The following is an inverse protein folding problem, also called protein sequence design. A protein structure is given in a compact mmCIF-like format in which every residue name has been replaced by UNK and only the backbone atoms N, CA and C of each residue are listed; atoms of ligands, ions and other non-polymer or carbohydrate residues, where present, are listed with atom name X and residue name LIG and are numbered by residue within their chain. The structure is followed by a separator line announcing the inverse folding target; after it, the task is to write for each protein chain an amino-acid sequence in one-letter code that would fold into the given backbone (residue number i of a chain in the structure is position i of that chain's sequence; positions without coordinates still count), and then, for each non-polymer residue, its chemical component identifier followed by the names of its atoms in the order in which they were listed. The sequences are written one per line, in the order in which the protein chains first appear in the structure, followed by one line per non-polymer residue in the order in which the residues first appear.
data_IF_385593576477
#
_entry.id   IF_385593576477
#
_cell.length_a   1.000
_cell.length_b   1.000
_cell.length_c   1.000
_cell.angle_alpha   90.00
_cell.angle_beta   90.00
_cell.angle_gamma   90.00
#
_symmetry.space_group_name_H-M   'P 1'
#
loop_
_entity.id
_entity.type
_entity.pdbx_description
1 polymer ?
#
# COMPACT_ATOMS: atom_id res chain seq x y z
N UNK A 1 2.19 -43.54 22.92
CA UNK A 1 1.06 -42.44 22.02
C UNK A 1 0.90 -41.01 22.57
N UNK A 2 0.91 -40.93 24.28
CA UNK A 2 1.09 -39.99 25.16
C UNK A 2 2.62 -39.05 24.81
N UNK A 3 3.31 -39.14 25.17
CA UNK A 3 4.79 -38.71 25.16
C UNK A 3 4.83 -38.13 23.71
N UNK A 4 4.24 -38.61 22.61
CA UNK A 4 4.04 -37.85 21.47
C UNK A 4 3.58 -36.52 20.84
N UNK A 5 2.12 -37.10 21.69
CA UNK A 5 1.36 -35.79 21.55
C UNK A 5 1.69 -34.74 22.12
N UNK A 6 2.44 -34.60 23.31
CA UNK A 6 3.11 -33.75 24.36
C UNK A 6 3.99 -32.94 23.61
N UNK A 7 5.03 -33.22 22.69
CA UNK A 7 5.88 -33.07 22.05
C UNK A 7 5.34 -32.24 21.14
N UNK A 8 4.19 -32.39 20.15
CA UNK A 8 3.79 -31.70 19.34
C UNK A 8 3.38 -30.26 19.65
N UNK A 9 2.61 -30.48 21.16
CA UNK A 9 1.57 -29.09 21.79
C UNK A 9 2.87 -28.15 21.96
N UNK A 10 3.79 -28.92 22.71
CA UNK A 10 5.12 -28.20 22.80
C UNK A 10 5.74 -27.14 21.51
N UNK A 11 6.01 -27.87 20.66
CA UNK A 11 6.57 -27.65 19.36
C UNK A 11 5.60 -26.63 18.63
N UNK A 12 4.27 -26.74 18.79
CA UNK A 12 3.32 -25.99 18.30
C UNK A 12 3.31 -24.67 18.99
N UNK A 13 2.98 -24.53 20.38
CA UNK A 13 3.16 -23.59 21.35
C UNK A 13 4.42 -22.64 21.10
N UNK A 14 5.48 -23.07 21.05
CA UNK A 14 6.89 -22.85 20.67
C UNK A 14 6.58 -21.90 19.37
N UNK A 15 6.52 -23.19 18.65
CA UNK A 15 6.55 -22.16 17.22
C UNK A 15 5.49 -20.54 17.46
N UNK A 16 4.14 -21.13 17.35
CA UNK A 16 3.15 -19.70 17.38
C UNK A 16 3.70 -18.89 18.35
N UNK A 17 4.10 -19.02 20.10
CA UNK A 17 4.67 -18.29 20.57
C UNK A 17 5.64 -17.53 20.22
N UNK A 18 6.32 -18.27 19.23
CA UNK A 18 7.34 -17.01 18.52
C UNK A 18 7.26 -16.01 17.23
N UNK A 19 6.53 -16.78 16.70
CA UNK A 19 5.64 -16.17 15.60
C UNK A 19 5.28 -15.25 15.67
N UNK A 20 4.21 -15.05 16.90
CA UNK A 20 3.45 -13.93 18.03
C UNK A 20 4.64 -12.79 18.42
N UNK A 21 5.61 -13.36 19.01
CA UNK A 21 6.98 -12.73 19.67
C UNK A 21 7.48 -12.11 18.44
N UNK A 22 7.78 -12.49 17.24
CA UNK A 22 8.14 -11.73 16.29
C UNK A 22 7.60 -10.91 15.73
N UNK A 23 5.95 -10.77 15.51
CA UNK A 23 4.94 -9.94 14.92
C UNK A 23 4.74 -8.82 15.85
N UNK A 24 5.23 -8.99 16.92
CA UNK A 24 4.80 -7.91 18.72
C UNK A 24 6.18 -7.21 18.74
N UNK A 25 6.89 -7.67 18.45
CA UNK A 25 8.38 -6.97 18.58
C UNK A 25 8.54 -6.32 17.43
N UNK A 26 7.99 -5.88 16.14
CA UNK A 26 8.03 -5.74 14.93
C UNK A 26 7.03 -4.13 15.64
N UNK A 27 7.28 -3.64 16.44
CA UNK A 27 6.54 -2.38 16.74
C UNK A 27 6.86 -1.14 15.91
N UNK A 28 6.29 -0.82 14.96
CA UNK A 28 6.62 0.49 14.34
C UNK A 28 6.49 1.59 15.20
N UNK A 29 8.15 1.99 15.31
CA UNK A 29 8.60 2.70 16.50
C UNK A 29 7.71 4.17 16.69
N UNK A 30 7.39 4.57 15.44
CA UNK A 30 6.89 6.02 15.48
C UNK A 30 5.70 5.68 14.24
N UNK A 31 4.95 6.68 14.82
CA UNK A 31 3.06 7.05 14.41
C UNK A 31 3.38 7.71 13.82
N UNK A 32 2.56 8.08 12.16
CA UNK A 32 2.52 7.99 10.90
C UNK A 32 2.78 9.35 10.89
N UNK A 33 2.02 10.17 12.06
CA UNK A 33 2.65 11.67 12.47
C UNK A 33 4.12 12.20 12.22
N UNK A 34 4.96 11.16 12.69
CA UNK A 34 5.88 11.33 12.71
C UNK A 34 7.20 11.22 11.26
N UNK A 35 6.28 11.16 10.86
CA UNK A 35 6.89 11.18 9.12
C UNK A 35 6.96 12.53 8.53
N UNK A 36 8.20 12.85 8.02
CA UNK A 36 8.16 13.93 7.47
C UNK A 36 7.28 14.16 6.56
N UNK A 37 6.86 15.67 6.24
CA UNK A 37 5.87 15.61 5.20
C UNK A 37 4.18 14.70 4.49
N UNK A 38 4.21 14.16 5.94
CA UNK A 38 3.17 13.25 5.49
C UNK A 38 1.85 14.28 5.51
N UNK A 39 0.90 13.95 4.75
CA UNK A 39 -0.47 13.84 5.23
C UNK A 39 -1.65 13.04 5.48
N UNK A 40 -2.47 13.19 6.10
CA UNK A 40 -3.41 12.17 7.05
C UNK A 40 -4.92 12.97 6.55
N UNK A 41 -5.52 12.18 6.09
CA UNK A 41 -6.99 12.29 5.50
C UNK A 41 -7.86 11.48 6.92
N UNK A 42 -8.91 11.29 6.66
CA UNK A 42 -10.01 10.58 7.39
C UNK A 42 -11.20 10.23 6.48
N UNK A 43 -11.48 8.72 5.53
CA UNK A 43 -11.92 8.58 4.91
C UNK A 43 -13.04 7.33 5.21
N UNK A 44 -14.23 7.10 5.40
CA UNK A 44 -14.63 5.85 5.44
C UNK A 44 -14.95 4.84 4.65
N UNK A 45 -13.96 3.70 5.14
CA UNK A 45 -13.68 2.62 4.49
C UNK A 45 -15.65 2.03 3.76
N UNK A 46 -15.00 0.74 2.20
CA UNK A 46 -16.07 -0.50 1.94
C UNK A 46 -17.74 0.95 1.13
N UNK A 47 -17.23 2.33 1.08
CA UNK A 47 -17.70 2.68 0.13
C UNK A 47 -17.80 2.49 -1.31
N UNK A 48 -18.50 1.59 -2.13
CA UNK A 48 -18.54 1.40 -3.25
C UNK A 48 -19.37 1.94 -4.40
N UNK A 49 -19.03 2.37 -5.68
CA UNK A 49 -19.46 3.26 -6.47
C UNK A 49 -19.15 2.87 -7.97
N UNK A 50 -19.79 2.50 -9.20
CA UNK A 50 -19.44 3.04 -10.20
C UNK A 50 -19.33 3.45 -10.85
N UNK A 51 -19.49 4.92 -10.62
CA UNK A 51 -19.36 6.27 -11.47
C UNK A 51 -18.05 6.93 -10.63
N UNK A 52 -17.44 7.41 -11.71
CA UNK A 52 -16.23 8.19 -11.63
C UNK A 52 -16.65 9.38 -10.76
N UNK A 53 -15.44 9.55 -9.90
CA UNK A 53 -15.15 9.99 -8.45
C UNK A 53 -14.50 11.47 -8.57
N UNK A 54 -15.09 12.72 -7.80
CA UNK A 54 -13.66 13.85 -7.66
C UNK A 54 -13.24 13.54 -6.16
N UNK A 55 -12.11 13.52 -6.34
CA UNK A 55 -10.91 13.45 -4.76
C UNK A 55 -10.46 15.21 -4.40
N UNK A 56 -10.49 15.13 -3.15
CA UNK A 56 -9.76 16.32 -2.45
C UNK A 56 -8.22 16.50 -2.57
N UNK A 57 -7.50 15.32 -2.49
CA UNK A 57 -6.45 14.73 -2.77
C UNK A 57 -5.67 14.32 -4.58
N UNK A 58 -4.83 14.91 -4.93
CA UNK A 58 -4.15 14.21 -6.27
C UNK A 58 -2.90 13.97 -5.99
N UNK A 59 -2.61 12.85 -6.20
CA UNK A 59 -3.12 11.56 -6.19
C UNK A 59 -4.22 11.01 -4.69
N UNK A 60 -5.63 10.42 -5.10
CA UNK A 60 -6.27 10.10 -3.65
C UNK A 60 -5.72 9.47 -2.90
N UNK A 61 -6.01 9.62 -1.56
CA UNK A 61 -5.93 8.37 -0.19
C UNK A 61 -6.84 7.96 0.06
N UNK A 62 -8.17 7.63 -0.30
CA UNK A 62 -9.57 7.25 0.03
C UNK A 62 -10.60 7.58 -0.24
N UNK A 63 -11.69 7.33 -0.24
CA UNK A 63 -13.23 7.69 -0.10
C UNK A 63 -14.10 6.93 -1.06
N UNK A 64 -14.88 7.79 -1.99
CA UNK A 64 -15.73 6.69 -2.52
C UNK A 64 -14.85 5.78 -3.53
N UNK A 65 -15.41 4.84 -4.08
CA UNK A 65 -14.20 3.79 -4.97
C UNK A 65 -15.05 2.45 -5.66
N UNK A 66 -14.29 2.18 -7.22
CA UNK A 66 -15.14 1.31 -7.05
C UNK A 66 -14.90 0.04 -6.95
N UNK A 67 -16.09 -0.96 -7.43
CA UNK A 67 -16.09 -2.48 -6.69
C UNK A 67 -14.87 -3.16 -7.15
N UNK A 68 -14.03 -2.91 -8.56
CA UNK A 68 -12.92 -3.98 -8.40
C UNK A 68 -11.29 -2.76 -8.66
N UNK A 69 -11.00 -3.59 -7.88
CA UNK A 69 -9.44 -2.67 -7.40
C UNK A 69 -8.43 -3.49 -8.46
N UNK A 70 -7.46 -2.04 -8.76
CA UNK A 70 -5.93 -2.76 -9.44
C UNK A 70 -4.85 -3.94 -8.85
N UNK A 71 -4.57 -4.19 -9.39
CA UNK A 71 -3.17 -4.97 -9.23
C UNK A 71 -2.19 -4.36 -8.48
N UNK A 72 -2.08 -5.17 -7.27
CA UNK A 72 -0.94 -4.37 -6.52
C UNK A 72 -0.29 -5.20 -6.00
N UNK A 73 0.23 -6.37 -6.15
CA UNK A 73 1.31 -7.40 -6.26
C UNK A 73 2.66 -7.31 -6.76
N UNK A 74 3.12 -5.97 -6.76
CA UNK A 74 4.38 -5.97 -7.54
C UNK A 74 3.95 -4.99 -9.03
N UNK A 75 2.81 -4.76 -9.05
CA UNK A 75 2.16 -4.43 -10.54
C UNK A 75 2.91 -2.52 -10.89
N UNK A 76 3.48 -2.91 -12.06
CA UNK A 76 4.18 -1.74 -13.21
C UNK A 76 3.10 -1.53 -13.77
N UNK A 77 2.58 0.11 -13.91
CA UNK A 77 1.55 0.42 -14.80
C UNK A 77 2.23 0.95 -15.48
N UNK A 78 2.17 0.92 -17.12
CA UNK A 78 2.58 1.80 -17.93
C UNK A 78 1.32 3.35 -18.40
N UNK A 79 0.30 3.57 -17.65
CA UNK A 79 -0.61 4.20 -17.80
C UNK A 79 -0.57 4.53 -16.09
N UNK A 80 -1.74 5.83 -16.10
CA UNK A 80 -2.47 5.92 -14.95
C UNK A 80 -3.35 4.92 -14.72
N UNK A 81 -2.89 4.35 -13.45
CA UNK A 81 -4.43 3.90 -13.24
C UNK A 81 -5.57 4.55 -12.66
N UNK A 82 -6.86 4.03 -13.07
CA UNK A 82 -8.07 4.53 -12.62
C UNK A 82 -7.68 4.81 -11.29
N UNK A 83 -8.29 6.06 -10.53
CA UNK A 83 -8.36 6.16 -9.18
C UNK A 83 -9.12 6.07 -8.60
N UNK A 84 -10.19 5.16 -8.99
CA UNK A 84 -11.17 4.58 -8.57
C UNK A 84 -11.19 3.43 -7.94
N UNK A 85 -10.28 2.65 -9.08
CA UNK A 85 -9.53 1.06 -8.75
C UNK A 85 -8.51 1.11 -7.84
N UNK A 86 -7.37 2.12 -8.04
CA UNK A 86 -6.25 2.56 -6.84
C UNK A 86 -7.11 2.53 -5.84
N UNK A 87 -7.99 3.42 -5.47
CA UNK A 87 -8.21 3.39 -4.13
C UNK A 87 -8.68 2.28 -3.47
N UNK A 88 -9.52 1.43 -4.24
CA UNK A 88 -9.81 0.24 -3.60
C UNK A 88 -9.00 -0.57 -2.81
N UNK A 89 -8.05 -0.85 -3.69
CA UNK A 89 -6.55 -1.72 -3.81
C UNK A 89 -5.53 -1.06 -1.89
N UNK A 90 -5.91 0.53 -1.87
CA UNK A 90 -5.78 1.10 -0.71
C UNK A 90 -6.59 0.36 0.53
N UNK A 91 -7.60 0.29 0.39
CA UNK A 91 -8.58 0.15 1.33
C UNK A 91 -8.32 -1.27 1.92
N UNK A 92 -7.46 -2.03 1.02
CA UNK A 92 -6.98 -3.13 1.34
C UNK A 92 -5.80 -3.46 2.01
N UNK A 93 -4.90 -2.29 2.04
CA UNK A 93 -3.76 -1.93 2.59
C UNK A 93 -2.46 -1.84 1.61
N UNK A 94 -2.88 -1.78 0.28
CA UNK A 94 -1.89 -1.82 -0.53
C UNK A 94 -1.21 0.02 -0.63
N UNK A 95 0.00 -0.08 -1.22
CA UNK A 95 0.71 1.58 -1.18
C UNK A 95 0.60 1.60 -2.48
N UNK A 96 0.33 2.77 -3.14
CA UNK A 96 0.15 3.25 -4.75
C UNK A 96 1.47 4.46 -4.36
N UNK A 97 2.51 4.02 -5.32
CA UNK A 97 3.59 4.58 -5.43
C UNK A 97 3.45 5.13 -7.04
N UNK A 98 3.20 6.38 -7.12
CA UNK A 98 3.50 7.53 -8.11
C UNK A 98 4.40 8.08 -8.66
N UNK A 99 4.69 8.30 -9.54
CA UNK A 99 5.49 10.10 -10.45
C UNK A 99 5.02 11.03 -11.06
N UNK A 100 5.90 11.87 -11.83
CA UNK A 100 5.58 13.05 -12.29
C UNK A 100 6.30 12.25 -13.51
N UNK A 101 5.66 11.68 -15.01
CA UNK A 101 6.10 11.15 -15.89
C UNK A 101 6.73 12.17 -17.08
N UNK A 102 7.10 13.43 -16.12
CA UNK A 102 7.15 14.50 -17.30
C UNK A 102 8.47 14.82 -16.72
N UNK A 103 9.09 14.73 -15.14
CA UNK A 103 10.42 15.12 -14.43
C UNK A 103 10.87 13.57 -14.04
N UNK A 104 10.72 12.65 -13.97
CA UNK A 104 11.26 11.24 -13.40
C UNK A 104 12.55 11.43 -14.23
N UNK A 105 13.81 10.95 -13.78
CA UNK A 105 14.67 10.45 -14.72
C UNK A 105 14.45 8.95 -15.44
N UNK A 106 14.81 7.99 -16.09
CA UNK A 106 14.57 6.48 -16.45
C UNK A 106 15.45 5.83 -15.28
N UNK A 107 16.76 6.22 -14.64
CA UNK A 107 17.60 5.53 -14.02
C UNK A 107 16.50 5.69 -12.56
N UNK A 108 15.96 6.73 -12.09
CA UNK A 108 15.06 6.84 -10.89
C UNK A 108 14.07 5.95 -11.22
N UNK A 109 13.34 6.52 -12.30
CA UNK A 109 12.24 4.96 -12.66
C UNK A 109 12.68 3.69 -12.90
N UNK A 110 13.74 3.31 -13.34
CA UNK A 110 13.97 1.79 -13.20
C UNK A 110 14.35 1.57 -11.29
N UNK A 111 15.08 1.94 -10.85
CA UNK A 111 14.91 1.76 -9.49
C UNK A 111 13.77 1.58 -8.45
N UNK A 112 12.64 2.44 -8.87
CA UNK A 112 11.16 2.48 -8.37
C UNK A 112 10.62 0.97 -8.69
N UNK A 113 10.77 0.50 -10.15
CA UNK A 113 10.19 -0.24 -10.71
C UNK A 113 10.73 -1.72 -10.67
N UNK A 114 12.01 -1.91 -10.14
CA UNK A 114 12.83 -3.22 -9.56
C UNK A 114 12.68 -3.24 -8.38
N UNK A 115 12.31 -2.01 -7.14
CA UNK A 115 11.89 -2.06 -6.02
C UNK A 115 10.15 -2.86 -5.94
N UNK A 116 9.12 -1.97 -6.53
CA UNK A 116 8.13 -2.69 -6.45
C UNK A 116 7.24 -3.50 -7.20
N UNK A 117 8.34 -4.65 -8.16
CA UNK A 117 8.15 -5.82 -8.80
C UNK A 117 8.48 -6.81 -7.79
N UNK A 118 9.30 -6.62 -6.66
CA UNK A 118 9.44 -7.55 -5.64
C UNK A 118 8.45 -7.18 -4.75
N UNK A 119 7.63 -6.13 -4.53
CA UNK A 119 7.00 -6.26 -3.15
C UNK A 119 5.86 -6.54 -3.40
N UNK A 120 4.93 -7.38 -2.57
CA UNK A 120 4.01 -7.80 -2.14
C UNK A 120 2.93 -6.71 -1.60
N UNK A 121 1.77 -5.94 -2.71
CA UNK A 121 0.79 -4.67 -1.89
C UNK A 121 1.11 -3.44 -2.46
N UNK A 122 2.40 -3.66 -3.24
CA UNK A 122 2.57 -1.89 -4.66
C UNK A 122 2.54 -2.21 -5.39
N UNK A 123 2.22 -0.81 -5.85
CA UNK A 123 1.60 -0.58 -7.44
C UNK A 123 2.53 0.78 -7.54
N UNK A 124 3.06 1.11 -9.09
CA UNK A 124 3.57 1.77 -9.55
C UNK A 124 2.63 2.20 -10.81
N UNK A 125 2.72 3.47 -10.73
CA UNK A 125 2.00 4.31 -11.73
C UNK A 125 2.18 5.43 -12.04
N UNK A 126 2.50 6.06 -13.70
CA UNK A 126 2.73 7.65 -13.96
C UNK A 126 1.31 8.22 -13.21
N UNK A 127 1.29 9.71 -13.08
CA UNK A 127 0.32 10.35 -12.51
C UNK A 127 0.64 11.49 -13.31
N UNK A 128 0.24 12.00 -14.68
CA UNK A 128 0.26 13.47 -15.18
C UNK A 128 0.16 14.70 -14.51
N UNK A 129 0.59 15.32 -14.38
CA UNK A 129 0.31 16.72 -13.82
C UNK A 129 0.53 16.74 -12.40
N UNK A 130 0.97 15.24 -11.27
CA UNK A 130 1.81 15.33 -10.37
C UNK A 130 2.50 16.56 -9.71
N UNK A 131 2.59 17.10 -8.56
CA UNK A 131 2.90 18.38 -8.59
C UNK A 131 4.65 17.84 -7.67
N UNK A 132 4.55 17.36 -7.20
CA UNK A 132 6.22 16.17 -6.57
C UNK A 132 6.57 15.45 -7.81
N UNK A 133 7.62 14.78 -7.54
CA UNK A 133 8.85 14.00 -8.30
C UNK A 133 8.20 12.54 -8.09
N UNK A 134 7.68 12.06 -7.08
CA UNK A 134 6.97 10.88 -6.55
C UNK A 134 5.90 11.60 -5.61
N UNK A 135 5.02 10.75 -5.34
CA UNK A 135 3.99 10.51 -3.86
C UNK A 135 3.63 9.27 -3.85
N UNK A 136 3.89 8.71 -2.35
CA UNK A 136 3.25 7.67 -2.16
C UNK A 136 1.73 7.74 -1.56
N UNK A 137 0.92 6.97 -2.16
CA UNK A 137 -0.66 6.99 -1.31
C UNK A 137 -0.69 5.50 -0.80
N UNK A 138 -1.41 5.58 0.82
CA UNK A 138 -2.21 4.62 1.52
C UNK A 138 -3.49 5.01 1.94
N UNK A 139 -4.14 3.97 2.50
CA UNK A 139 -5.77 4.50 3.23
C UNK A 139 -5.40 5.63 3.65
N UNK A 140 -6.13 6.86 3.75
CA UNK A 140 -5.79 7.97 4.59
C UNK A 140 -4.44 8.28 4.57
N UNK A 141 -3.27 8.13 3.84
CA UNK A 141 -2.50 8.98 4.38
C UNK A 141 -1.80 8.97 2.69
N UNK A 142 -0.82 10.15 3.15
CA UNK A 142 -0.13 10.35 1.81
C UNK A 142 1.59 10.81 2.47
N UNK A 143 2.39 10.77 1.38
CA UNK A 143 3.75 11.15 1.30
C UNK A 143 4.47 11.48 0.21
#
# INVERSE_FOLDING_TARGET
MIAATVAVLLFAGAAIGYAVYQANSTAIPNAPEDIEGVTIATYASQQHVATDQTYDETPPVGGLHDIEWADCDGAIYDQQIRSENAVHSLEHGAVWITYNPDEISDDDLAVLTDYVAAQAYLMLSPFPGLSSLISLQSWNHQV
#
